data_IF_122828303798
#
_entry.id   IF_122828303798
#
_cell.length_a   1.000
_cell.length_b   1.000
_cell.length_c   1.000
_cell.angle_alpha   90.00
_cell.angle_beta   90.00
_cell.angle_gamma   90.00
#
_symmetry.space_group_name_H-M   'P 1'
#
loop_
_entity.id
_entity.type
_entity.pdbx_description
1 polymer ?
#
# COMPACT_ATOMS: atom_id res chain seq x y z
N UNK A 1 -18.99 1.76 4.78
CA UNK A 1 -19.02 0.45 3.56
C UNK A 1 -17.89 -0.77 4.17
N UNK A 2 -18.41 -2.08 4.26
CA UNK A 2 -16.85 -2.77 4.14
C UNK A 2 -16.51 -2.77 2.86
N UNK A 3 -15.45 -3.33 3.23
CA UNK A 3 -14.38 -4.31 2.20
C UNK A 3 -15.11 -5.64 1.64
N UNK A 4 -15.31 -5.69 0.36
CA UNK A 4 -15.73 -6.58 -0.11
C UNK A 4 -14.05 -7.73 -0.52
N UNK A 5 -14.70 -8.70 -0.54
CA UNK A 5 -13.08 -9.84 -1.82
C UNK A 5 -13.41 -9.31 -2.92
N UNK A 6 -13.77 -8.84 -3.94
CA UNK A 6 -13.85 -8.02 -5.29
C UNK A 6 -13.07 -6.79 -4.92
N UNK A 7 -12.93 -6.15 -4.07
CA UNK A 7 -12.00 -4.70 -3.92
C UNK A 7 -10.50 -5.94 -3.65
N UNK A 8 -10.21 -5.99 -2.83
CA UNK A 8 -8.94 -6.82 -2.82
C UNK A 8 -8.77 -7.52 -3.70
N UNK A 9 -9.13 -8.59 -4.27
CA UNK A 9 -9.07 -9.30 -5.49
C UNK A 9 -8.40 -8.31 -6.83
N UNK A 10 -9.31 -7.60 -7.04
CA UNK A 10 -9.10 -6.76 -7.98
C UNK A 10 -8.03 -5.49 -7.75
N UNK A 11 -7.78 -4.86 -6.82
CA UNK A 11 -6.09 -4.86 -6.34
C UNK A 11 -5.03 -5.12 -6.73
N UNK A 12 -5.33 -6.63 -6.06
CA UNK A 12 -4.32 -7.74 -6.03
C UNK A 12 -4.09 -7.58 -7.73
N UNK A 13 -4.99 -8.19 -8.11
CA UNK A 13 -4.55 -8.39 -10.19
C UNK A 13 -4.11 -7.40 -10.30
N UNK A 14 -4.21 -6.30 -9.99
CA UNK A 14 -3.52 -5.31 -11.31
C UNK A 14 -2.37 -5.02 -10.21
N UNK A 15 -2.15 -5.00 -8.92
CA UNK A 15 -0.53 -4.95 -8.31
C UNK A 15 0.22 -5.94 -9.06
N UNK A 16 -0.13 -7.17 -8.97
CA UNK A 16 0.58 -8.42 -9.45
C UNK A 16 1.09 -7.54 -10.88
N UNK A 17 0.28 -7.75 -11.61
CA UNK A 17 0.23 -7.28 -13.37
C UNK A 17 1.30 -6.16 -13.26
N UNK A 18 1.31 -5.32 -12.79
CA UNK A 18 1.89 -4.09 -12.30
C UNK A 18 3.46 -4.77 -12.25
N UNK A 19 3.52 -4.77 -11.10
CA UNK A 19 4.84 -4.63 -9.75
C UNK A 19 5.78 -6.19 -10.44
N UNK A 20 4.90 -7.61 -10.60
CA UNK A 20 5.76 -8.35 -10.69
C UNK A 20 5.73 -9.05 -12.14
N UNK A 21 5.27 -8.61 -13.29
CA UNK A 21 5.77 -8.92 -14.28
C UNK A 21 7.27 -8.24 -14.89
N UNK A 22 6.82 -6.78 -14.52
CA UNK A 22 7.79 -6.38 -14.91
C UNK A 22 9.33 -5.99 -14.92
N UNK A 23 10.32 -6.80 -15.06
CA UNK A 23 11.59 -7.16 -14.67
C UNK A 23 12.30 -5.83 -14.13
N UNK A 24 12.09 -4.64 -14.80
CA UNK A 24 13.00 -3.54 -14.21
C UNK A 24 12.28 -2.78 -12.50
N UNK A 25 11.32 -3.58 -12.21
CA UNK A 25 10.58 -3.36 -10.84
C UNK A 25 11.43 -4.32 -10.01
N UNK A 26 11.99 -5.39 -10.80
CA UNK A 26 12.58 -6.67 -9.54
C UNK A 26 13.50 -6.09 -8.32
N UNK A 27 14.05 -5.35 -8.52
CA UNK A 27 15.04 -5.03 -7.05
C UNK A 27 14.05 -4.66 -6.41
N UNK A 28 13.20 -3.38 -6.40
CA UNK A 28 12.07 -2.45 -5.78
C UNK A 28 11.36 -3.73 -5.18
N UNK A 29 10.66 -4.44 -5.97
CA UNK A 29 9.89 -5.48 -5.51
C UNK A 29 10.40 -6.24 -4.81
N UNK A 30 11.27 -6.23 -4.45
CA UNK A 30 12.52 -7.81 -3.90
C UNK A 30 12.33 -7.25 -1.83
N UNK A 31 12.80 -5.90 -2.02
CA UNK A 31 12.65 -5.10 -0.47
C UNK A 31 11.90 -5.60 0.21
N UNK A 32 10.28 -5.34 -0.08
CA UNK A 32 9.56 -5.56 1.32
C UNK A 32 9.33 -7.02 1.18
N UNK A 33 9.91 -8.06 0.14
CA UNK A 33 9.31 -9.41 0.67
C UNK A 33 9.73 -9.94 1.85
N UNK A 34 8.82 -10.70 2.15
CA UNK A 34 8.81 -11.21 3.74
C UNK A 34 7.75 -10.08 4.80
N UNK A 35 7.37 -9.34 4.25
CA UNK A 35 6.72 -8.48 4.97
C UNK A 35 5.24 -7.85 5.05
N UNK A 36 4.42 -7.66 5.52
CA UNK A 36 3.02 -7.07 5.86
C UNK A 36 3.00 -5.44 5.72
N UNK A 37 2.40 -4.57 5.15
CA UNK A 37 2.02 -3.66 5.36
C UNK A 37 0.17 -3.21 5.31
N UNK A 38 -0.11 -2.89 6.51
CA UNK A 38 -1.69 -1.98 6.38
C UNK A 38 -1.95 -0.75 6.01
N UNK A 39 -2.75 -0.78 5.68
CA UNK A 39 -3.22 1.16 5.00
C UNK A 39 -5.04 0.89 5.36
N UNK A 40 -4.41 1.80 6.76
CA UNK A 40 -6.28 2.14 7.03
C UNK A 40 -6.08 3.37 6.79
N UNK A 41 -7.77 3.49 5.68
CA UNK A 41 -7.91 4.47 5.23
C UNK A 41 -9.41 5.02 5.92
N UNK A 42 -9.13 6.53 6.05
CA UNK A 42 -10.38 7.34 7.02
C UNK A 42 -11.30 6.66 6.40
N UNK A 43 -11.72 6.60 5.05
CA UNK A 43 -12.79 6.49 4.06
C UNK A 43 -13.55 5.24 4.48
N UNK A 44 -12.49 4.23 4.78
CA UNK A 44 -12.83 2.49 4.76
C UNK A 44 -12.86 2.29 6.41
N UNK A 45 -13.92 1.09 6.53
CA UNK A 45 -14.18 0.67 8.30
C UNK A 45 -12.87 -0.55 8.01
N UNK A 46 -12.20 -1.03 7.25
CA UNK A 46 -11.43 -2.21 7.67
C UNK A 46 -9.79 -1.87 6.53
N UNK A 47 -8.89 -2.44 7.39
CA UNK A 47 -7.67 -2.70 6.75
C UNK A 47 -7.48 -2.95 5.45
N UNK A 48 -6.85 -2.26 4.68
CA UNK A 48 -5.85 -3.19 3.43
C UNK A 48 -4.59 -3.67 3.74
N UNK A 49 -4.52 -4.70 3.69
CA UNK A 49 -3.24 -5.19 4.12
C UNK A 49 -2.82 -5.59 3.06
N UNK A 50 -1.06 -5.72 2.89
CA UNK A 50 -0.26 -5.89 1.39
C UNK A 50 0.74 -6.96 2.21
N UNK A 51 0.56 -8.33 1.83
CA UNK A 51 1.69 -9.17 1.88
C UNK A 51 2.54 -9.13 0.93
N UNK A 52 3.49 -8.90 0.93
CA UNK A 52 4.86 -9.16 -0.05
C UNK A 52 5.42 -10.43 0.21
N UNK A 53 5.86 -11.22 -1.33
CA UNK A 53 6.74 -11.96 -1.41
C UNK A 53 7.29 -11.75 -2.53
N UNK A 54 8.72 -12.80 -2.73
CA UNK A 54 9.69 -12.81 -3.99
C UNK A 54 8.65 -12.69 -5.40
N UNK A 55 7.39 -13.90 -5.27
CA UNK A 55 6.27 -13.69 -6.80
C UNK A 55 5.31 -13.42 -6.55
N UNK A 56 4.38 -12.77 -5.69
CA UNK A 56 3.15 -12.02 -5.62
C UNK A 56 3.18 -10.70 -4.02
N UNK A 57 2.35 -9.68 -4.73
CA UNK A 57 1.75 -9.82 -3.51
C UNK A 57 0.16 -9.60 -3.17
N UNK A 58 -0.13 -10.57 -1.62
CA UNK A 58 -1.69 -10.71 -1.48
C UNK A 58 -2.03 -9.35 -0.99
N UNK A 59 -2.81 -8.85 -1.20
CA UNK A 59 -4.08 -8.26 -1.12
C UNK A 59 -5.35 -8.74 0.36
N UNK A 60 -5.32 -8.82 1.42
CA UNK A 60 -6.46 -8.42 2.21
C UNK A 60 -7.57 -7.99 3.24
N UNK A 61 -8.11 -8.02 3.26
CA UNK A 61 -9.13 -6.87 3.66
C UNK A 61 -9.31 -7.50 5.40
N UNK A 62 -9.29 -8.43 6.24
CA UNK A 62 -9.52 -9.00 7.36
C UNK A 62 -8.13 -9.52 8.05
N UNK A 63 -6.73 -9.38 7.69
CA UNK A 63 -5.57 -10.34 7.81
C UNK A 63 -5.67 -10.03 9.70
N UNK A 64 -5.84 -11.06 9.92
CA UNK A 64 -5.62 -11.16 11.53
C UNK A 64 -4.65 -11.33 12.71
N UNK A 65 -3.54 -11.21 11.66
CA UNK A 65 -2.26 -11.04 12.21
C UNK A 65 -1.39 -9.51 12.30
N UNK A 66 -0.46 -9.75 13.29
CA UNK A 66 0.00 -8.30 13.12
C UNK A 66 0.82 -7.77 11.77
N UNK A 67 0.81 -6.73 11.61
CA UNK A 67 1.43 -6.36 10.70
C UNK A 67 2.65 -5.57 10.73
N UNK A 68 4.03 -5.64 10.07
CA UNK A 68 5.36 -5.54 10.34
C UNK A 68 5.29 -3.78 10.47
N UNK A 69 3.94 -3.31 9.40
CA UNK A 69 3.83 -1.58 9.70
C UNK A 69 2.25 -1.33 9.31
N UNK A 70 2.21 -0.20 9.95
CA UNK A 70 0.31 0.19 9.70
C UNK A 70 0.62 1.40 9.43
N UNK A 71 0.00 2.10 8.55
CA UNK A 71 -0.07 3.63 7.84
C UNK A 71 -1.58 3.85 7.96
N UNK A 72 -1.80 4.83 8.71
CA UNK A 72 -3.01 5.52 8.59
C UNK A 72 -3.07 6.86 8.15
N UNK A 73 -3.92 7.18 7.47
CA UNK A 73 -3.79 8.14 6.31
C UNK A 73 -5.38 8.60 5.72
N UNK A 74 -5.52 9.11 4.71
CA UNK A 74 -7.20 9.50 4.22
C UNK A 74 -6.55 9.30 2.53
N UNK A 75 -7.91 8.91 1.67
CA UNK A 75 -7.49 8.19 0.20
C UNK A 75 -6.97 10.07 -0.65
N UNK A 76 -7.31 10.80 0.02
CA UNK A 76 -6.86 11.74 -0.73
C UNK A 76 -5.53 12.26 -0.44
N UNK A 77 -4.78 11.93 0.55
CA UNK A 77 -3.19 11.95 0.58
C UNK A 77 -2.08 10.79 0.09
N UNK A 78 -2.53 9.65 -0.61
CA UNK A 78 -2.45 8.38 -0.99
C UNK A 78 -1.51 8.71 -2.06
N UNK A 79 -1.84 9.59 -3.42
CA UNK A 79 -1.04 10.44 -4.25
C UNK A 79 0.45 10.57 -3.79
N UNK A 80 0.11 11.36 -2.37
CA UNK A 80 1.62 11.97 -2.25
C UNK A 80 2.64 10.81 -1.97
N UNK A 81 2.18 9.58 -1.55
CA UNK A 81 3.01 8.74 -0.92
C UNK A 81 4.12 8.02 -1.67
N UNK A 82 3.77 8.13 -3.24
CA UNK A 82 4.70 8.22 -4.11
C UNK A 82 5.97 9.06 -4.21
N UNK A 83 6.00 10.24 -3.39
CA UNK A 83 6.82 11.34 -3.28
C UNK A 83 7.76 11.02 -1.93
N UNK A 84 8.98 10.50 -1.56
CA UNK A 84 9.66 9.86 -0.49
C UNK A 84 10.09 10.58 0.12
N UNK A 85 10.10 11.96 -0.42
CA UNK A 85 10.37 13.49 0.00
C UNK A 85 9.02 14.00 0.74
N UNK A 86 8.34 14.24 0.43
CA UNK A 86 7.42 14.50 1.27
C UNK A 86 6.72 13.49 2.62
N UNK A 87 7.31 12.32 2.84
CA UNK A 87 7.16 11.64 3.71
C UNK A 87 7.16 12.06 5.25
N UNK A 88 8.25 12.54 5.05
CA UNK A 88 8.25 13.50 6.69
C UNK A 88 7.31 14.40 7.06
N UNK A 89 6.99 15.33 5.84
CA UNK A 89 6.28 16.71 6.22
C UNK A 89 4.96 16.10 6.45
N UNK A 90 4.38 14.95 5.97
CA UNK A 90 3.60 14.10 6.07
C UNK A 90 2.71 13.84 7.49
N UNK A 91 4.25 13.30 7.97
CA UNK A 91 4.06 12.66 9.22
C UNK A 91 3.81 13.48 10.01
N UNK A 92 4.64 14.60 10.03
CA UNK A 92 4.94 15.55 10.59
C UNK A 92 3.26 16.27 11.03
N UNK A 93 2.82 16.67 9.32
CA UNK A 93 1.45 17.90 9.37
C UNK A 93 0.32 16.45 10.34
N UNK A 94 0.25 15.03 10.46
CA UNK A 94 -0.16 14.23 10.86
C UNK A 94 -1.42 13.43 9.92
N UNK A 95 -1.01 13.95 8.66
CA UNK A 95 -1.82 13.53 7.47
C UNK A 95 -1.58 11.77 7.06
N UNK A 96 -0.26 11.65 7.64
CA UNK A 96 -0.13 10.25 7.74
C UNK A 96 0.94 9.63 9.08
N UNK A 97 0.35 8.66 9.36
CA UNK A 97 0.39 8.08 10.86
C UNK A 97 1.08 7.15 10.25
N UNK A 98 2.16 6.31 10.95
CA UNK A 98 2.63 5.41 10.51
C UNK A 98 3.45 4.50 11.76
N UNK A 99 2.93 3.34 12.11
CA UNK A 99 3.60 2.91 13.21
C UNK A 99 3.92 1.35 12.69
N UNK A 100 5.13 1.17 13.01
CA UNK A 100 6.47 -0.04 12.88
C UNK A 100 7.15 0.87 11.89
N UNK A 101 7.63 -0.44 10.81
CA UNK A 101 8.64 -0.39 10.20
C UNK A 101 8.74 0.49 9.35
N UNK A 102 9.17 2.09 9.59
CA UNK A 102 9.16 2.90 8.44
C UNK A 102 9.79 3.15 7.35
N UNK A 103 10.73 1.94 7.56
CA UNK A 103 11.66 1.60 6.22
C UNK A 103 10.61 0.68 4.60
N UNK A 104 9.62 0.16 5.49
CA UNK A 104 8.72 -0.75 4.36
C UNK A 104 7.95 0.56 3.92
N UNK A 105 7.33 1.24 4.27
CA UNK A 105 7.12 2.28 4.14
C UNK A 105 7.26 2.89 2.81
N UNK A 106 8.70 3.86 2.84
CA UNK A 106 9.59 4.06 2.00
C UNK A 106 10.17 3.24 0.80
N UNK A 107 9.84 1.96 1.25
CA UNK A 107 10.40 0.81 -0.17
C UNK A 107 8.94 0.71 -0.55
N UNK A 108 7.72 1.10 -0.22
CA UNK A 108 6.30 0.92 -1.19
C UNK A 108 6.50 1.95 -1.68
N UNK A 109 6.67 3.05 -1.06
CA UNK A 109 6.84 4.56 -1.77
C UNK A 109 7.36 4.60 -3.00
N UNK A 110 9.02 3.76 -3.46
CA UNK A 110 9.96 4.06 -3.93
C UNK A 110 9.41 2.94 -5.22
N UNK A 111 8.40 2.11 -4.61
CA UNK A 111 8.01 0.97 -5.52
C UNK A 111 6.90 1.54 -6.39
N UNK A 112 5.51 2.30 -5.36
CA UNK A 112 4.56 3.25 -6.27
C UNK A 112 4.96 3.87 -7.54
N UNK A 113 6.47 4.55 -7.19
CA UNK A 113 6.89 5.80 -8.06
C UNK A 113 7.72 5.07 -9.42
N UNK A 114 8.02 3.87 -9.07
CA UNK A 114 8.88 3.58 -10.00
C UNK A 114 7.76 3.05 -11.10
N UNK A 115 6.94 2.25 -10.71
CA UNK A 115 6.07 1.84 -11.53
C UNK A 115 4.96 2.97 -11.73
N UNK A 116 4.82 4.04 -11.36
CA UNK A 116 4.19 5.15 -12.10
C UNK A 116 2.31 5.02 -11.48
N UNK A 117 2.33 4.14 -10.34
CA UNK A 117 0.95 3.89 -9.94
C UNK A 117 0.33 4.80 -8.55
N UNK A 118 -0.88 4.87 -8.82
CA UNK A 118 -1.53 6.15 -7.83
C UNK A 118 -2.42 5.13 -7.22
N UNK A 119 -2.16 4.35 -6.11
CA UNK A 119 -3.11 3.42 -4.86
C UNK A 119 -4.78 3.95 -5.04
N UNK A 120 -4.60 5.18 -5.35
CA UNK A 120 -5.80 6.26 -5.19
C UNK A 120 -6.60 5.70 -5.90
N UNK A 121 -6.44 5.90 -7.16
CA UNK A 121 -6.84 5.63 -8.49
C UNK A 121 -7.92 4.15 -8.84
N UNK A 122 -7.03 3.21 -7.31
CA UNK A 122 -7.65 1.56 -7.78
C UNK A 122 -8.72 1.69 -6.20
N UNK A 123 -8.85 2.21 -5.49
CA UNK A 123 -9.33 2.54 -4.27
C UNK A 123 -10.39 3.17 -4.13
N UNK A 124 -10.63 4.18 -5.11
CA UNK A 124 -11.50 5.42 -5.24
C UNK A 124 -13.21 5.12 -6.10
N UNK A 125 -12.76 4.14 -6.79
CA UNK A 125 -14.40 3.65 -7.25
C UNK A 125 -14.70 3.22 -6.08
N UNK A 126 -14.65 2.26 -5.05
CA UNK A 126 -15.06 1.80 -3.86
C UNK A 126 -15.43 2.41 -3.19
N UNK A 127 -14.74 3.67 -2.53
CA UNK A 127 -15.16 4.45 -1.98
C UNK A 127 -16.09 5.85 -2.38
N UNK A 128 -17.55 5.41 -2.12
CA UNK A 128 -18.58 5.91 -2.61
C UNK A 128 -18.91 7.29 -1.97
#
# INVERSE_FOLDING_TARGET
MTLTPLLTASLETALNQILYRDRGLKAARQRPSGKSLAIVLAELKQPVTFIFSDRQVDVIGDWADKPDCTVKTRLSTLPKLRDRQQLTALIRSGELEVEGDLQLVQQFSALMDLAELDPAEYLAPWIG
#
